data_IF_817931793056
#
_entry.id   IF_817931793056
#
_cell.length_a   1.000
_cell.length_b   1.000
_cell.length_c   1.000
_cell.angle_alpha   90.00
_cell.angle_beta   90.00
_cell.angle_gamma   90.00
#
_symmetry.space_group_name_H-M   'P 1'
#
loop_
_entity.id
_entity.type
_entity.pdbx_description
1 polymer ?
#
# COMPACT_ATOMS: atom_id res chain seq x y z
N UNK A 1 5.05 34.87 3.33
CA UNK A 1 5.02 33.44 2.83
C UNK A 1 3.48 32.97 2.80
N UNK A 2 2.76 32.93 1.76
CA UNK A 2 1.53 33.50 2.01
C UNK A 2 0.76 32.11 1.91
N UNK A 3 0.20 31.71 3.22
CA UNK A 3 -0.28 30.17 3.16
C UNK A 3 -1.56 30.64 2.81
N UNK A 4 -1.75 29.38 1.61
CA UNK A 4 -2.88 29.34 0.48
C UNK A 4 -3.92 28.71 1.51
N UNK A 5 -5.47 29.53 1.84
CA UNK A 5 -6.32 29.15 1.92
C UNK A 5 -7.19 27.82 2.19
N UNK A 6 -7.38 26.86 2.42
CA UNK A 6 -7.58 25.36 2.60
C UNK A 6 -8.71 25.43 1.55
N UNK A 7 -9.85 26.44 2.59
CA UNK A 7 -11.16 26.20 1.18
C UNK A 7 -10.77 26.72 -0.12
N UNK A 8 -9.87 27.61 -0.57
CA UNK A 8 -9.51 28.20 -1.70
C UNK A 8 -8.92 27.30 -2.51
N UNK A 9 -7.92 26.28 -1.84
CA UNK A 9 -7.42 24.89 -2.40
C UNK A 9 -8.38 24.13 -3.08
N UNK A 10 -9.33 23.50 -2.30
CA UNK A 10 -10.30 22.72 -1.89
C UNK A 10 -11.32 23.06 -3.24
N UNK A 11 -11.47 24.35 -3.56
CA UNK A 11 -12.35 25.07 -5.11
C UNK A 11 -11.05 24.62 -5.92
N UNK A 12 -10.10 25.68 -6.44
CA UNK A 12 -8.99 25.45 -7.21
C UNK A 12 -8.70 24.01 -7.96
N UNK A 13 -8.71 22.93 -6.78
CA UNK A 13 -8.18 21.56 -7.24
C UNK A 13 -8.75 20.57 -7.17
N UNK A 14 -10.18 20.34 -6.48
CA UNK A 14 -10.87 19.31 -6.05
C UNK A 14 -12.46 19.78 -7.05
N UNK A 15 -12.48 20.97 -7.47
CA UNK A 15 -13.73 21.68 -7.93
C UNK A 15 -14.83 21.68 -6.84
N UNK A 16 -14.80 21.44 -5.91
CA UNK A 16 -15.87 21.41 -4.57
C UNK A 16 -15.86 21.89 -3.45
N UNK A 17 -16.43 22.81 -2.31
CA UNK A 17 -16.27 23.28 -1.33
C UNK A 17 -15.53 22.32 -0.17
N UNK A 18 -14.58 23.04 0.39
CA UNK A 18 -14.10 22.75 1.57
C UNK A 18 -14.68 21.37 2.54
N UNK A 19 -16.23 22.51 2.89
CA UNK A 19 -17.06 21.96 3.66
C UNK A 19 -17.67 20.59 3.31
N UNK A 20 -17.62 20.12 1.94
CA UNK A 20 -18.31 18.84 1.47
C UNK A 20 -17.45 17.96 1.28
N UNK A 21 -15.88 18.37 1.88
CA UNK A 21 -14.71 17.03 1.20
C UNK A 21 -15.13 16.07 2.97
N UNK A 22 -14.29 14.76 2.56
CA UNK A 22 -14.67 14.20 4.01
C UNK A 22 -13.81 14.36 4.83
N UNK A 23 -13.50 14.13 6.27
CA UNK A 23 -12.88 14.34 7.25
C UNK A 23 -11.11 13.56 6.55
N UNK A 24 -10.76 13.01 5.83
CA UNK A 24 -9.68 12.83 5.65
C UNK A 24 -9.29 13.71 4.51
N UNK A 25 -10.08 14.41 3.37
CA UNK A 25 -9.62 15.09 2.73
C UNK A 25 -9.37 16.47 2.80
N UNK A 26 -9.98 17.10 3.83
CA UNK A 26 -10.21 17.96 4.63
C UNK A 26 -8.52 18.29 5.50
N UNK A 27 -8.26 17.22 6.11
CA UNK A 27 -7.18 16.87 7.00
C UNK A 27 -5.77 17.52 5.84
N UNK A 28 -5.95 16.79 4.92
CA UNK A 28 -4.49 17.00 3.53
C UNK A 28 -4.86 18.14 3.55
N UNK A 29 -5.61 18.86 2.63
CA UNK A 29 -5.86 20.21 2.34
C UNK A 29 -4.96 21.00 3.65
N UNK A 30 -5.19 21.01 4.77
CA UNK A 30 -4.74 21.69 6.18
C UNK A 30 -3.56 21.18 5.95
N UNK A 31 -2.95 20.51 5.73
CA UNK A 31 -1.55 19.89 5.77
C UNK A 31 -0.99 20.16 4.63
N UNK A 32 -1.52 20.45 3.57
CA UNK A 32 -0.52 20.82 2.67
C UNK A 32 -0.73 22.56 2.72
N UNK A 33 -1.74 23.43 3.04
CA UNK A 33 -2.06 24.65 3.25
C UNK A 33 -0.96 24.88 4.40
N UNK A 34 -0.82 24.46 5.39
CA UNK A 34 0.18 24.90 6.73
C UNK A 34 1.25 24.31 6.21
N UNK A 35 2.01 23.94 5.06
CA UNK A 35 3.59 23.71 4.42
C UNK A 35 4.21 22.68 5.49
N UNK A 36 3.55 22.45 6.58
CA UNK A 36 4.33 21.32 7.64
C UNK A 36 4.10 20.03 6.95
N UNK A 37 4.95 19.43 6.04
CA UNK A 37 4.72 18.36 5.40
C UNK A 37 6.28 17.76 5.88
N UNK A 38 6.67 17.64 6.99
CA UNK A 38 7.88 17.08 7.60
C UNK A 38 7.82 15.04 6.93
N UNK A 39 7.95 14.76 5.68
CA UNK A 39 8.03 13.72 4.78
C UNK A 39 7.91 12.58 6.11
N UNK A 40 7.90 11.36 5.53
CA UNK A 40 8.92 10.01 6.24
C UNK A 40 7.98 9.38 7.45
N UNK A 41 7.62 10.17 8.38
CA UNK A 41 7.72 9.97 10.16
C UNK A 41 6.65 8.66 10.05
N UNK A 42 5.24 8.69 9.39
CA UNK A 42 4.04 8.10 9.78
C UNK A 42 4.27 6.99 9.25
N UNK A 43 5.09 5.91 7.88
CA UNK A 43 5.24 5.12 7.81
C UNK A 43 6.41 4.33 8.46
N UNK A 44 7.79 4.94 8.77
CA UNK A 44 8.77 4.48 9.41
C UNK A 44 8.06 4.33 10.92
N UNK A 45 7.17 4.77 11.19
CA UNK A 45 7.00 4.51 12.87
C UNK A 45 5.91 3.45 13.06
N UNK A 46 5.19 3.22 11.78
CA UNK A 46 4.53 1.58 11.86
C UNK A 46 5.29 0.69 11.56
N UNK A 47 6.52 1.21 10.95
CA UNK A 47 7.04 -0.42 10.95
C UNK A 47 8.48 -0.79 11.76
N UNK A 48 8.92 0.34 12.57
CA UNK A 48 9.53 0.09 13.84
C UNK A 48 8.65 -0.56 15.02
N UNK A 49 7.35 -0.76 15.13
CA UNK A 49 6.50 -0.98 15.92
C UNK A 49 6.06 -2.95 15.55
N UNK A 50 6.88 -2.96 14.16
CA UNK A 50 6.57 -4.94 14.41
C UNK A 50 6.95 -5.65 15.14
N UNK A 51 5.84 -6.57 15.89
CA UNK A 51 5.75 -7.31 16.98
C UNK A 51 6.54 -8.63 16.52
N UNK A 52 6.99 -9.69 17.28
CA UNK A 52 7.81 -10.95 16.76
C UNK A 52 6.89 -11.45 16.00
N UNK A 53 5.86 -11.77 16.42
CA UNK A 53 4.48 -12.59 15.98
C UNK A 53 4.19 -11.67 14.35
N UNK A 54 4.18 -10.33 14.30
CA UNK A 54 3.95 -10.07 12.98
C UNK A 54 5.28 -10.52 11.85
N UNK A 55 6.56 -10.86 11.97
CA UNK A 55 7.45 -10.89 11.48
C UNK A 55 7.46 -12.12 11.40
N UNK A 56 7.01 -13.31 11.92
CA UNK A 56 7.03 -14.50 11.84
C UNK A 56 6.16 -14.85 11.42
N UNK A 57 4.80 -14.34 11.06
CA UNK A 57 3.58 -14.22 9.79
C UNK A 57 4.30 -13.80 8.46
N UNK A 58 5.39 -13.06 8.20
CA UNK A 58 5.16 -12.18 7.23
C UNK A 58 6.16 -13.41 6.42
N UNK A 59 7.04 -14.03 7.12
CA UNK A 59 8.17 -15.26 6.87
C UNK A 59 7.34 -16.41 6.52
N UNK A 60 5.88 -16.95 7.51
CA UNK A 60 5.15 -17.60 7.11
C UNK A 60 4.43 -17.66 5.90
N UNK A 61 4.26 -16.47 5.70
CA UNK A 61 3.01 -15.98 4.12
C UNK A 61 4.26 -16.11 2.79
N UNK A 62 5.67 -15.43 2.77
CA UNK A 62 6.33 -15.53 1.90
C UNK A 62 6.97 -16.96 1.79
N UNK A 63 6.98 -17.88 2.77
CA UNK A 63 7.21 -19.54 2.22
C UNK A 63 6.08 -19.76 2.07
N UNK A 64 5.06 -20.42 2.66
CA UNK A 64 3.50 -20.85 2.09
C UNK A 64 3.12 -20.33 0.76
N UNK A 65 3.58 -19.16 0.04
CA UNK A 65 2.95 -19.01 -1.43
C UNK A 65 4.31 -19.11 -2.00
N UNK A 66 4.70 -20.15 -2.03
CA UNK A 66 5.90 -20.69 -3.51
C UNK A 66 5.79 -21.61 -3.55
N UNK A 67 5.75 -21.92 -5.29
CA UNK A 67 5.58 -22.70 -5.88
C UNK A 67 6.80 -24.21 -4.92
N UNK A 68 7.71 -23.66 -4.79
CA UNK A 68 8.42 -24.94 -4.18
C UNK A 68 8.03 -25.44 -2.69
N UNK A 69 7.25 -24.75 -2.06
CA UNK A 69 6.85 -25.21 -0.82
C UNK A 69 5.65 -26.21 -1.86
N UNK A 70 4.51 -25.73 -2.40
CA UNK A 70 3.84 -26.53 -3.02
C UNK A 70 4.10 -28.25 -3.23
N UNK A 71 5.55 -27.72 -4.48
CA UNK A 71 5.58 -28.96 -4.92
C UNK A 71 6.21 -29.67 -3.86
N UNK A 72 7.29 -29.69 -2.80
CA UNK A 72 7.52 -29.93 -1.29
C UNK A 72 6.12 -30.74 -0.63
N UNK A 73 5.39 -30.28 -0.83
CA UNK A 73 3.68 -30.58 -0.08
C UNK A 73 3.35 -31.30 -0.47
N UNK A 74 3.19 -31.79 -2.17
CA UNK A 74 2.96 -32.58 -2.74
C UNK A 74 3.54 -33.85 -2.92
N UNK A 75 5.07 -33.94 -3.09
CA UNK A 75 5.84 -34.64 -2.78
C UNK A 75 5.58 -35.66 -1.07
N UNK A 76 5.12 -34.61 -0.26
CA UNK A 76 5.02 -35.28 0.54
C UNK A 76 3.82 -36.33 1.37
N UNK A 77 2.50 -35.77 0.50
CA UNK A 77 1.69 -36.49 0.28
C UNK A 77 1.75 -37.45 -0.52
N UNK A 78 2.62 -37.87 -1.41
CA UNK A 78 2.79 -39.14 -2.35
C UNK A 78 4.45 -39.83 -1.66
N UNK A 79 4.85 -39.55 -0.84
CA UNK A 79 5.30 -40.21 0.11
C UNK A 79 4.21 -40.81 1.34
N UNK A 80 3.82 -40.00 1.68
CA UNK A 80 2.87 -40.96 2.71
C UNK A 80 2.23 -41.49 2.31
N UNK A 81 1.58 -41.51 0.83
CA UNK A 81 0.58 -42.54 0.15
C UNK A 81 1.37 -43.65 -0.29
N UNK A 82 2.51 -43.53 -0.66
CA UNK A 82 3.39 -44.74 -1.14
C UNK A 82 3.83 -45.01 0.05
N UNK A 83 4.43 -44.98 1.62
CA UNK A 83 4.73 -45.59 2.68
C UNK A 83 3.37 -46.18 3.41
N UNK A 84 2.41 -45.76 3.12
CA UNK A 84 1.15 -46.38 4.27
C UNK A 84 0.16 -47.45 2.81
N UNK A 85 0.57 -47.66 1.52
CA UNK A 85 -0.12 -48.67 0.75
C UNK A 85 0.99 -49.03 -0.06
N UNK A 86 2.12 -48.78 -0.47
CA UNK A 86 3.35 -50.06 -0.76
C UNK A 86 3.90 -50.52 0.21
N UNK A 87 4.62 -49.56 0.69
CA UNK A 87 6.32 -49.89 1.57
C UNK A 87 5.69 -50.77 2.72
N UNK A 88 4.40 -50.33 3.90
CA UNK A 88 4.23 -50.71 4.81
C UNK A 88 3.92 -52.40 4.72
N UNK A 89 2.96 -52.54 4.20
CA UNK A 89 1.97 -53.86 3.50
C UNK A 89 3.52 -54.72 3.04
N UNK A 90 4.30 -54.06 2.22
CA UNK A 90 5.58 -55.14 1.70
C UNK A 90 6.35 -55.61 2.42
N UNK A 91 6.53 -54.78 3.63
CA UNK A 91 7.35 -55.13 4.94
C UNK A 91 7.06 -55.57 5.80
N UNK A 92 5.94 -56.27 5.51
CA UNK A 92 4.37 -57.08 6.99
C UNK A 92 4.39 -56.19 7.96
N UNK A 93 4.15 -54.92 7.95
CA UNK A 93 4.03 -53.81 8.95
C UNK A 93 2.90 -53.56 8.76
N UNK A 94 2.03 -53.30 9.91
CA UNK A 94 0.59 -53.05 9.78
C UNK A 94 0.33 -51.77 9.23
N UNK A 95 -0.48 -50.95 8.32
CA UNK A 95 -0.09 -49.54 7.86
C UNK A 95 -0.90 -48.71 8.73
N UNK A 96 -0.33 -47.63 9.31
CA UNK A 96 -0.34 -46.62 10.40
C UNK A 96 -1.73 -45.74 9.82
N UNK A 97 -2.63 -45.42 8.16
CA UNK A 97 -3.20 -44.90 7.66
C UNK A 97 -3.33 -45.98 6.57
N UNK A 98 -4.15 -46.76 6.34
CA UNK A 98 -5.21 -47.29 5.58
C UNK A 98 -5.87 -46.37 5.19
N UNK A 99 -6.21 -46.82 3.26
CA UNK A 99 -7.27 -46.51 2.47
C UNK A 99 -8.52 -46.11 3.50
N UNK A 100 -9.12 -45.07 3.06
CA UNK A 100 -10.21 -43.95 2.45
C UNK A 100 -8.34 -43.00 3.46
N UNK A 101 -7.29 -43.12 4.12
CA UNK A 101 -6.49 -41.93 4.42
C UNK A 101 -7.23 -41.29 5.59
N UNK A 102 -7.81 -41.96 7.06
CA UNK A 102 -8.98 -40.71 7.48
C UNK A 102 -7.72 -40.00 8.54
N UNK A 103 -6.62 -40.65 8.76
CA UNK A 103 -5.86 -39.42 9.84
C UNK A 103 -4.98 -38.39 8.77
N UNK A 104 -4.63 -38.71 7.24
CA UNK A 104 -4.02 -37.28 6.67
C UNK A 104 -5.50 -36.71 6.33
N UNK A 105 -6.57 -36.65 5.83
CA UNK A 105 -7.45 -36.29 5.55
C UNK A 105 -7.81 -35.26 7.04
N UNK A 106 -7.71 -35.87 8.30
CA UNK A 106 -8.06 -35.17 9.48
C UNK A 106 -6.93 -33.78 9.83
N UNK A 107 -5.79 -33.78 9.23
CA UNK A 107 -4.24 -33.37 9.33
C UNK A 107 -4.64 -32.29 8.00
N UNK A 108 -5.04 -32.78 7.02
CA UNK A 108 -5.22 -31.49 6.10
C UNK A 108 -6.58 -30.66 6.32
N UNK A 109 -7.43 -31.28 6.91
CA UNK A 109 -8.63 -30.32 7.50
C UNK A 109 -7.84 -29.75 8.14
N UNK A 110 -7.62 -29.86 9.29
CA UNK A 110 -7.29 -28.69 10.13
C UNK A 110 -6.22 -28.04 9.45
N UNK A 111 -5.50 -28.73 9.09
CA UNK A 111 -4.07 -27.34 8.12
C UNK A 111 -5.51 -26.45 7.01
N UNK A 112 -5.68 -26.40 6.60
CA UNK A 112 -6.78 -26.16 5.93
C UNK A 112 -8.05 -24.68 6.93
N UNK A 113 -8.23 -25.55 7.93
CA UNK A 113 -8.86 -24.49 8.60
C UNK A 113 -8.30 -22.91 9.72
N UNK A 114 -6.77 -23.78 9.58
CA UNK A 114 -5.97 -22.78 10.32
C UNK A 114 -5.58 -21.91 9.17
N UNK A 115 -5.98 -22.06 8.05
CA UNK A 115 -5.01 -21.26 6.94
C UNK A 115 -6.10 -20.29 6.45
N UNK A 116 -6.89 -20.32 6.30
CA UNK A 116 -8.18 -19.35 5.74
C UNK A 116 -8.15 -18.15 6.53
N UNK A 117 -8.30 -18.02 7.99
CA UNK A 117 -8.25 -17.13 8.72
C UNK A 117 -6.87 -16.09 8.78
N UNK A 118 -5.81 -17.11 8.67
CA UNK A 118 -4.06 -16.58 8.21
C UNK A 118 -4.33 -15.82 7.03
N UNK A 119 -4.87 -16.50 5.55
CA UNK A 119 -4.90 -15.67 4.80
C UNK A 119 -5.64 -14.52 4.78
N UNK A 120 -7.13 -14.30 5.79
CA UNK A 120 -7.69 -13.30 5.46
C UNK A 120 -7.27 -12.35 6.26
N UNK A 121 -6.19 -12.56 7.87
CA UNK A 121 -5.28 -11.93 8.55
C UNK A 121 -4.38 -11.17 7.59
N UNK A 122 -3.57 -11.91 7.08
CA UNK A 122 -2.59 -11.25 5.58
C UNK A 122 -3.24 -10.10 4.66
N UNK A 123 -4.19 -10.74 3.79
CA UNK A 123 -5.03 -9.65 3.61
C UNK A 123 -5.73 -8.48 3.95
N UNK A 124 -6.22 -8.60 5.22
CA UNK A 124 -6.41 -7.39 5.64
C UNK A 124 -5.38 -6.55 6.20
N UNK A 125 -4.57 -6.80 6.32
CA UNK A 125 -2.72 -6.13 7.05
C UNK A 125 -2.80 -5.41 5.71
N UNK A 126 -2.28 -6.83 4.32
CA UNK A 126 -1.70 -5.98 2.62
C UNK A 126 -3.01 -4.49 2.79
N UNK A 127 -4.15 -4.70 2.77
CA UNK A 127 -5.46 -4.10 2.67
C UNK A 127 -5.23 -2.14 2.96
N UNK A 128 -5.05 -2.68 4.52
CA UNK A 128 -4.62 -1.43 5.28
C UNK A 128 -3.20 -1.00 4.77
N UNK A 129 -2.58 -1.37 4.01
CA UNK A 129 -0.86 -0.84 3.78
C UNK A 129 -1.58 -0.52 2.22
N UNK A 130 -2.55 -0.81 1.75
CA UNK A 130 -2.60 -0.71 0.38
C UNK A 130 -3.18 0.90 0.47
N UNK A 131 -4.27 1.10 1.38
CA UNK A 131 -5.40 2.30 1.68
C UNK A 131 -4.00 3.32 2.23
N UNK A 132 -3.18 3.02 2.82
CA UNK A 132 -1.96 4.09 3.59
C UNK A 132 -1.66 4.43 2.62
N UNK A 133 -0.94 3.83 1.40
CA UNK A 133 -0.28 3.97 0.19
C UNK A 133 -0.96 5.06 -0.94
N UNK A 134 -2.23 4.57 -0.99
CA UNK A 134 -3.41 5.39 -1.86
C UNK A 134 -3.15 6.61 -1.28
N UNK A 135 -3.19 6.80 0.21
CA UNK A 135 -3.32 8.06 0.62
C UNK A 135 -2.51 8.90 0.56
N UNK A 136 -1.02 8.23 0.73
CA UNK A 136 -0.08 9.36 0.50
C UNK A 136 0.17 9.48 -0.90
N UNK A 137 0.00 8.46 -1.51
CA UNK A 137 0.27 8.84 -3.15
C UNK A 137 -1.16 10.10 -3.70
N UNK A 138 -2.19 10.19 -2.88
CA UNK A 138 -2.86 11.02 -3.46
C UNK A 138 -2.49 12.17 -2.86
N UNK A 139 -2.05 12.17 -1.47
CA UNK A 139 -1.58 14.29 -1.08
C UNK A 139 -0.31 14.76 -1.43
N UNK A 140 0.73 13.57 -2.45
CA UNK A 140 1.80 14.17 -2.90
C UNK A 140 1.28 14.20 -4.51
N UNK A 141 0.29 13.87 -4.92
CA UNK A 141 0.10 14.07 -5.99
C UNK A 141 -0.81 15.82 -5.85
N UNK A 142 -1.86 15.80 -5.00
CA UNK A 142 -2.59 17.11 -4.14
C UNK A 142 -1.33 17.85 -4.66
N UNK A 143 -0.38 17.78 -3.76
CA UNK A 143 0.96 18.98 -3.84
C UNK A 143 1.82 19.34 -4.73
N UNK A 144 1.63 18.24 -5.90
CA UNK A 144 2.60 18.67 -7.37
C UNK A 144 1.76 19.32 -7.93
N UNK A 145 -0.04 19.02 -8.15
CA UNK A 145 -0.60 20.38 -8.65
C UNK A 145 -0.65 21.79 -8.37
N UNK A 146 -0.19 21.87 -6.49
CA UNK A 146 -0.17 23.07 -6.09
C UNK A 146 0.96 23.62 -6.89
N UNK A 147 2.01 23.59 -6.86
CA UNK A 147 3.82 23.56 -6.96
C UNK A 147 3.40 23.91 -8.52
N UNK A 148 2.87 23.53 -9.44
CA UNK A 148 2.61 23.58 -10.57
C UNK A 148 1.63 24.68 -10.75
N UNK A 149 0.69 25.17 -9.88
CA UNK A 149 -0.47 26.28 -10.15
C UNK A 149 0.77 27.71 -9.40
N UNK A 150 0.70 27.26 -8.01
CA UNK A 150 2.20 28.47 -7.94
C UNK A 150 3.10 28.86 -8.75
N UNK A 151 3.72 27.89 -9.27
CA UNK A 151 4.66 28.08 -10.79
C UNK A 151 4.05 29.04 -11.50
N UNK A 152 2.60 28.43 -12.31
CA UNK A 152 2.14 29.05 -13.13
C UNK A 152 1.95 30.61 -13.14
N UNK A 153 1.45 30.91 -11.67
CA UNK A 153 1.01 32.17 -11.27
C UNK A 153 2.27 33.17 -11.12
N UNK A 154 3.79 32.75 -11.28
CA UNK A 154 4.89 33.29 -10.78
C UNK A 154 5.31 33.37 -12.60
N UNK A 155 5.10 32.42 -12.97
CA UNK A 155 4.91 32.60 -14.82
C UNK A 155 4.17 33.79 -15.07
N UNK A 156 3.24 33.86 -15.19
CA UNK A 156 2.44 35.27 -15.65
C UNK A 156 2.77 36.17 -14.93
N UNK A 157 3.20 36.65 -13.84
CA UNK A 157 3.99 37.58 -13.21
C UNK A 157 4.82 37.90 -14.04
N UNK A 158 6.14 37.24 -13.90
CA UNK A 158 7.00 37.83 -15.24
C UNK A 158 6.96 38.25 -16.17
N UNK A 159 6.15 37.41 -16.51
CA UNK A 159 5.44 37.88 -18.35
C UNK A 159 4.77 38.96 -18.47
N UNK A 160 4.12 39.16 -17.05
CA UNK A 160 3.25 40.60 -17.08
C UNK A 160 4.46 42.00 -16.72
N UNK A 161 5.50 41.50 -16.32
CA UNK A 161 6.57 42.59 -15.78
C UNK A 161 7.09 42.86 -17.39
N UNK A 162 7.53 41.96 -18.00
CA UNK A 162 8.20 41.54 -19.20
C UNK A 162 7.23 42.66 -20.27
N UNK A 163 6.48 42.48 -20.00
CA UNK A 163 5.45 43.08 -21.27
C UNK A 163 5.12 44.83 -20.73
N UNK A 164 5.27 45.17 -19.80
CA UNK A 164 5.57 46.24 -18.54
C UNK A 164 6.77 46.98 -18.76
N UNK A 165 7.61 46.12 -18.98
CA UNK A 165 9.23 46.85 -19.73
C UNK A 165 9.27 46.89 -20.86
N UNK A 166 8.75 46.17 -22.10
CA UNK A 166 8.84 46.59 -23.41
C UNK A 166 7.72 47.86 -23.63
N UNK A 167 6.82 47.85 -22.88
CA UNK A 167 5.51 48.98 -23.36
C UNK A 167 6.45 50.60 -22.42
N UNK A 168 7.55 50.04 -21.59
CA UNK A 168 7.98 51.68 -21.31
C UNK A 168 9.31 52.01 -22.08
N UNK A 169 9.62 51.04 -22.73
CA UNK A 169 10.92 50.71 -23.62
C UNK A 169 10.06 51.24 -25.30
N UNK A 170 9.24 51.03 -25.79
CA UNK A 170 8.24 51.65 -26.69
C UNK A 170 7.90 53.16 -26.92
N UNK A 171 7.67 53.82 -25.50
CA UNK A 171 7.40 54.87 -25.71
C UNK A 171 8.36 55.67 -25.04
N UNK A 172 9.47 55.41 -25.02
CA UNK A 172 10.92 56.77 -24.86
C UNK A 172 11.18 56.77 -26.46
N UNK A 173 11.33 58.34 -26.71
CA UNK A 173 11.51 59.04 -27.86
C UNK A 173 12.84 58.40 -28.11
N UNK A 174 13.05 58.23 -29.50
CA UNK A 174 14.52 58.52 -29.77
C UNK A 174 15.60 59.91 -29.39
N UNK A 175 16.79 59.41 -29.26
CA UNK A 175 17.28 60.86 -28.47
C UNK A 175 18.46 61.07 -29.41
#
# INVERSE_FOLDING_TARGET
>A
MNAANPHELARLLLEREFDELGPDEQKVLERVASGRLAGLDASELADRSSTFGQRLADRVAAVGGSWAFIAAFAAVLVLWVVLNSGLLPLIGIAPFDRYPYIFLNLMLSMLAAVQAPIIMMSQNRQATKDRIAARHDYEVNLRAQLEIVRLSHKTDKVLRQLAALEAKLKRRPPA
#
